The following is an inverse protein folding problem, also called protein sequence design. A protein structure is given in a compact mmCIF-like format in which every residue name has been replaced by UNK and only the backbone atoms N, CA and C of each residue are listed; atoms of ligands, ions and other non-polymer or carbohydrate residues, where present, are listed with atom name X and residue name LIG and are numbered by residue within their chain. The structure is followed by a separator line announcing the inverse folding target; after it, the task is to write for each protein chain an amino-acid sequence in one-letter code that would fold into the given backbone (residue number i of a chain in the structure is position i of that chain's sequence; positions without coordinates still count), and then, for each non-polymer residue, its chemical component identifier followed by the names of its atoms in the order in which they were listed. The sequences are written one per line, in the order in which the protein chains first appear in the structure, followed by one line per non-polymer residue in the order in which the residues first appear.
data_IF_323619089891
#
_entry.id   IF_323619089891
#
_cell.length_a   1.000
_cell.length_b   1.000
_cell.length_c   1.000
_cell.angle_alpha   90.00
_cell.angle_beta   90.00
_cell.angle_gamma   90.00
#
_symmetry.space_group_name_H-M   'P 1'
#
loop_
_entity.id
_entity.type
_entity.pdbx_description
1 polymer ?
#
# COMPACT_ATOMS: atom_id res chain seq x y z
N UNK A 1 -8.08 -18.72 4.28
CA UNK A 1 -10.27 -18.73 3.92
C UNK A 1 -10.39 -17.70 4.80
N UNK A 2 -9.85 -16.34 5.71
CA UNK A 2 -10.38 -15.42 6.17
C UNK A 2 -9.92 -14.18 6.12
N UNK A 3 -9.01 -13.43 5.33
CA UNK A 3 -8.84 -12.47 4.92
C UNK A 3 -10.12 -11.48 4.43
N UNK A 4 -10.55 -12.02 2.91
CA UNK A 4 -11.71 -11.76 2.24
C UNK A 4 -12.95 -11.31 3.10
N UNK A 5 -13.46 -12.38 4.00
CA UNK A 5 -14.55 -12.48 4.86
C UNK A 5 -14.14 -11.15 5.93
N UNK A 6 -13.10 -11.31 6.08
CA UNK A 6 -13.05 -10.04 7.00
C UNK A 6 -12.67 -8.67 7.12
N UNK A 7 -12.18 -8.17 5.72
CA UNK A 7 -12.31 -7.36 4.87
C UNK A 7 -14.05 -6.99 4.59
N UNK A 8 -14.60 -8.31 4.33
CA UNK A 8 -16.62 -7.52 3.91
C UNK A 8 -16.67 -7.11 5.19
N UNK A 9 -17.10 -7.76 6.57
CA UNK A 9 -17.59 -7.62 7.87
C UNK A 9 -17.10 -6.03 8.37
N UNK A 10 -15.16 -5.75 7.60
CA UNK A 10 -15.24 -4.84 8.35
C UNK A 10 -16.08 -3.63 7.76
N UNK A 11 -16.00 -3.56 5.85
CA UNK A 11 -16.58 -2.72 5.37
C UNK A 11 -18.66 -2.72 5.59
N UNK A 12 -18.52 -3.72 6.12
CA UNK A 12 -19.94 -3.63 6.16
C UNK A 12 -20.47 -2.73 8.06
N UNK A 13 -19.20 -2.90 8.80
CA UNK A 13 -19.49 -2.16 9.82
C UNK A 13 -19.08 -0.91 9.93
N UNK A 14 -18.02 -0.12 8.72
CA UNK A 14 -18.06 0.92 8.38
C UNK A 14 -19.22 1.52 7.81
N UNK A 15 -20.01 0.90 6.75
CA UNK A 15 -20.83 1.31 6.33
C UNK A 15 -22.36 1.41 6.97
N UNK A 16 -22.26 0.84 8.20
CA UNK A 16 -23.16 0.86 9.53
C UNK A 16 -23.25 1.87 10.38
N UNK A 17 -21.63 2.57 10.78
CA UNK A 17 -21.29 3.35 11.81
C UNK A 17 -21.76 4.57 10.77
N UNK A 18 -21.36 5.05 9.21
CA UNK A 18 -21.77 5.89 8.39
C UNK A 18 -23.08 6.09 8.76
N UNK A 19 -23.81 5.60 8.03
CA UNK A 19 -25.62 5.81 8.40
C UNK A 19 -25.86 6.10 9.49
N UNK A 20 -25.51 5.62 10.63
CA UNK A 20 -25.36 6.29 11.87
C UNK A 20 -24.81 7.89 12.46
N UNK A 21 -24.23 8.65 11.45
CA UNK A 21 -23.74 9.42 11.48
C UNK A 21 -24.26 10.72 9.91
N UNK A 22 -25.07 10.08 9.28
CA UNK A 22 -25.22 10.66 8.12
C UNK A 22 -26.65 11.38 8.66
N UNK A 23 -27.30 10.49 9.51
CA UNK A 23 -28.49 10.66 10.11
C UNK A 23 -28.68 12.26 11.07
N UNK A 24 -27.04 12.93 11.28
CA UNK A 24 -26.84 13.48 12.11
C UNK A 24 -26.29 14.56 11.55
N UNK A 25 -26.14 15.02 9.87
CA UNK A 25 -25.39 16.21 9.56
C UNK A 25 -23.53 16.11 9.83
N UNK A 26 -23.23 15.41 10.20
CA UNK A 26 -21.57 15.19 10.57
C UNK A 26 -21.08 14.56 8.91
N UNK A 27 -19.83 16.05 8.91
CA UNK A 27 -18.44 15.56 7.58
C UNK A 27 -17.79 14.51 8.44
N UNK A 28 -17.81 13.66 7.83
CA UNK A 28 -16.98 12.52 8.45
C UNK A 28 -15.17 12.86 8.96
N UNK A 29 -15.22 12.06 10.53
CA UNK A 29 -13.96 11.86 11.15
C UNK A 29 -13.41 10.94 10.27
N UNK A 30 -11.95 11.58 10.49
CA UNK A 30 -11.03 10.38 10.09
C UNK A 30 -10.46 9.69 10.99
N UNK A 31 -11.29 8.62 11.69
CA UNK A 31 -11.97 7.92 12.69
C UNK A 31 -11.05 6.64 12.43
N UNK A 32 -9.54 6.82 12.58
CA UNK A 32 -8.32 6.15 12.64
C UNK A 32 -8.85 4.80 13.75
N UNK A 33 -9.27 5.14 14.52
CA UNK A 33 -9.73 4.63 15.59
C UNK A 33 -10.36 3.29 15.08
N UNK A 34 -10.94 2.54 14.47
CA UNK A 34 -11.71 1.71 14.06
C UNK A 34 -10.18 1.00 13.79
N UNK A 35 -9.13 1.20 13.59
CA UNK A 35 -7.78 0.09 13.13
C UNK A 35 -7.08 -0.51 14.63
N UNK A 36 -6.77 -1.56 15.03
CA UNK A 36 -6.20 -2.09 15.92
C UNK A 36 -5.00 -1.14 15.60
N UNK A 37 -4.33 -1.34 17.14
CA UNK A 37 -2.74 -0.69 17.29
C UNK A 37 -2.07 -1.12 16.13
N UNK A 38 -2.22 -2.40 16.53
CA UNK A 38 -0.79 -2.86 15.37
C UNK A 38 -1.22 -2.45 13.89
N UNK A 39 -2.48 -2.49 13.21
CA UNK A 39 -2.91 -1.79 11.90
C UNK A 39 -2.60 -0.56 11.97
N UNK A 40 -3.19 0.31 12.86
CA UNK A 40 -2.21 1.77 12.51
C UNK A 40 -1.12 2.05 12.80
N UNK A 41 -0.05 1.30 13.56
CA UNK A 41 1.58 1.28 13.03
C UNK A 41 1.92 0.84 11.79
N UNK A 42 1.18 -0.08 10.78
CA UNK A 42 1.44 -0.67 10.18
C UNK A 42 1.27 0.71 8.99
N UNK A 43 0.02 1.19 9.07
CA UNK A 43 -0.46 2.23 8.10
C UNK A 43 0.73 3.38 8.12
N UNK A 44 0.84 3.52 9.60
CA UNK A 44 1.86 5.08 9.60
C UNK A 44 3.18 4.77 9.58
N UNK A 45 3.41 3.82 9.33
CA UNK A 45 4.92 3.05 9.26
C UNK A 45 5.92 3.90 7.61
N UNK A 46 7.12 4.23 7.86
CA UNK A 46 7.62 5.29 6.57
C UNK A 46 7.96 3.67 5.85
N UNK A 47 7.88 3.84 4.61
CA UNK A 47 8.62 2.24 3.22
C UNK A 47 9.79 2.11 4.17
N UNK A 48 10.74 2.53 4.59
CA UNK A 48 11.97 1.55 4.77
C UNK A 48 11.87 0.49 6.28
N UNK A 49 10.58 1.49 6.92
CA UNK A 49 10.53 0.30 8.30
C UNK A 49 9.28 -0.79 7.88
N UNK A 50 8.64 -0.57 6.87
CA UNK A 50 7.38 -1.72 6.52
C UNK A 50 8.67 -2.95 5.68
N UNK A 51 9.24 -2.23 5.03
CA UNK A 51 10.49 -2.93 4.26
C UNK A 51 11.20 -3.69 5.39
N UNK A 52 11.74 -3.33 6.08
CA UNK A 52 12.57 -4.10 7.17
C UNK A 52 11.97 -5.32 8.11
N UNK A 53 10.43 -4.39 8.37
CA UNK A 53 9.74 -5.31 9.46
C UNK A 53 9.00 -6.52 8.38
N UNK A 54 8.86 -6.50 7.06
CA UNK A 54 8.31 -7.55 6.56
C UNK A 54 9.48 -8.35 6.32
N UNK A 55 10.55 -8.26 6.06
CA UNK A 55 11.74 -8.85 5.50
C UNK A 55 12.42 -9.42 6.79
N UNK A 56 12.51 -9.24 8.25
CA UNK A 56 12.52 -9.77 9.31
C UNK A 56 11.36 -10.49 9.93
N UNK A 57 10.16 -10.55 8.98
CA UNK A 57 9.09 -10.99 9.42
C UNK A 57 8.15 -10.85 11.05
N UNK A 58 8.72 -9.67 11.36
CA UNK A 58 7.69 -9.03 12.02
C UNK A 58 6.17 -8.67 11.55
N UNK A 59 6.33 -8.42 10.73
CA UNK A 59 5.02 -8.24 9.75
C UNK A 59 5.00 -9.30 8.63
N UNK A 60 3.56 -9.37 8.01
CA UNK A 60 3.23 -10.70 7.06
C UNK A 60 3.03 -9.52 6.08
N UNK A 61 3.28 -9.66 4.75
CA UNK A 61 2.82 -9.21 3.41
C UNK A 61 1.34 -9.11 3.51
N UNK A 62 0.83 -10.47 4.10
CA UNK A 62 -1.16 -10.17 4.41
C UNK A 62 -1.08 -9.66 5.64
N UNK A 63 -0.52 -9.53 6.09
CA UNK A 63 -1.29 -8.13 7.26
C UNK A 63 -0.77 -7.10 7.20
N UNK A 64 0.02 -6.90 6.41
CA UNK A 64 0.61 -5.73 5.97
C UNK A 64 -0.64 -4.93 4.77
N UNK A 65 -0.93 -5.57 4.14
CA UNK A 65 -1.85 -5.30 2.78
C UNK A 65 -3.56 -5.61 3.41
N UNK A 66 -3.63 -5.79 4.20
CA UNK A 66 -5.35 -6.11 4.95
C UNK A 66 -5.25 -4.41 6.16
N UNK A 67 -4.18 -4.19 6.22
CA UNK A 67 -4.03 -2.81 7.18
C UNK A 67 -4.43 -1.58 6.31
N UNK A 68 -3.27 -1.63 5.46
CA UNK A 68 -4.25 -0.53 4.39
C UNK A 68 -5.08 -0.77 3.34
N UNK A 69 -5.46 -1.91 3.26
CA UNK A 69 -7.01 -2.03 2.76
C UNK A 69 -8.41 -1.09 3.81
N UNK A 70 -8.59 -1.91 4.96
CA UNK A 70 -9.27 -1.39 6.01
C UNK A 70 -9.29 0.37 6.00
N UNK A 71 -7.74 0.99 5.93
CA UNK A 71 -7.57 2.06 5.79
C UNK A 71 -8.46 2.90 4.96
N UNK A 72 -8.28 2.73 3.40
CA UNK A 72 -9.01 2.80 2.68
C UNK A 72 -10.06 2.86 2.24
N UNK A 73 -10.96 1.78 3.25
CA UNK A 73 -12.53 1.45 3.84
C UNK A 73 -12.92 2.46 4.42
N UNK A 74 -12.21 2.89 5.48
CA UNK A 74 -12.34 4.04 6.49
C UNK A 74 -12.40 5.71 5.99
N UNK A 75 -11.46 5.52 4.69
CA UNK A 75 -11.65 7.24 4.09
C UNK A 75 -12.41 6.58 2.70
N UNK A 76 -13.92 5.75 2.86
CA UNK A 76 -14.58 5.55 1.64
C UNK A 76 -13.94 5.58 0.38
N UNK A 77 -12.76 5.56 -0.04
CA UNK A 77 -12.20 5.64 -1.08
C UNK A 77 -12.27 4.34 -1.59
N UNK A 78 -12.79 3.31 -1.15
CA UNK A 78 -13.47 1.58 -1.72
C UNK A 78 -14.37 1.97 -2.02
N UNK A 79 -15.40 2.34 -2.81
CA UNK A 79 -16.84 1.97 -3.04
C UNK A 79 -17.63 0.75 -3.63
N UNK A 80 -15.90 0.11 -3.93
CA UNK A 80 -16.44 -1.38 -4.61
C UNK A 80 -15.02 -1.31 -4.02
N UNK A 81 -15.25 -2.94 -3.37
CA UNK A 81 -13.91 -4.14 -2.73
C UNK A 81 -13.37 -5.26 -3.85
N UNK A 82 -14.59 -4.85 -5.13
CA UNK A 82 -14.42 -6.06 -5.78
C UNK A 82 -13.61 -6.49 -6.87
N UNK A 83 -13.10 -5.03 -7.41
CA UNK A 83 -11.85 -5.77 -8.31
C UNK A 83 -10.70 -5.33 -7.88
N UNK A 84 -9.49 -7.05 -7.64
CA UNK A 84 -8.45 -6.91 -7.56
C UNK A 84 -7.56 -6.96 -6.37
N UNK A 85 -8.54 -6.87 -5.71
CA UNK A 85 -8.30 -7.21 -4.18
C UNK A 85 -7.90 -8.88 -3.29
N UNK A 86 -8.57 -9.89 -4.04
CA UNK A 86 -8.57 -11.44 -4.35
C UNK A 86 -7.30 -11.59 -4.76
N UNK A 87 -6.72 -10.74 -5.87
CA UNK A 87 -5.19 -11.29 -6.47
C UNK A 87 -4.24 -10.85 -5.62
N UNK A 88 -4.28 -9.43 -4.94
CA UNK A 88 -3.73 -9.23 -3.83
C UNK A 88 -3.71 -9.66 -3.21
N UNK A 89 -4.42 -10.40 -2.14
CA UNK A 89 -4.69 -10.73 -1.35
C UNK A 89 -3.87 -12.33 -1.14
N UNK A 90 -3.88 -13.22 -2.58
CA UNK A 90 -3.31 -14.22 -2.56
C UNK A 90 -1.83 -14.11 -2.94
N UNK A 91 -1.16 -12.96 -3.96
CA UNK A 91 0.15 -12.61 -4.10
C UNK A 91 0.40 -12.92 -2.26
N UNK A 92 0.15 -12.13 -1.40
CA UNK A 92 0.22 -11.67 0.13
C UNK A 92 0.88 -13.13 0.22
N UNK A 93 -0.28 -13.51 0.65
CA UNK A 93 -0.31 -15.27 1.43
C UNK A 93 1.19 -16.05 0.73
N UNK A 94 1.18 -15.79 -0.60
CA UNK A 94 2.40 -16.32 -1.51
C UNK A 94 3.74 -15.92 -1.02
N UNK A 95 3.35 -14.71 -0.98
CA UNK A 95 5.00 -14.22 -0.21
C UNK A 95 5.11 -14.63 0.81
N UNK A 96 4.45 -14.58 2.02
CA UNK A 96 4.23 -15.09 2.94
C UNK A 96 4.80 -16.37 3.41
N UNK A 97 4.25 -17.54 2.37
CA UNK A 97 4.33 -19.01 2.54
C UNK A 97 5.92 -18.39 1.83
N UNK A 98 6.56 -17.90 0.64
CA UNK A 98 7.88 -17.92 0.68
C UNK A 98 8.80 -17.64 1.34
N UNK A 99 8.57 -16.68 2.06
CA UNK A 99 9.53 -16.44 3.57
C UNK A 99 9.78 -17.10 4.50
N UNK A 100 7.96 -17.78 4.88
CA UNK A 100 8.31 -18.65 5.80
C UNK A 100 9.49 -19.91 5.20
N UNK A 101 9.19 -20.30 4.28
CA UNK A 101 9.60 -21.59 3.59
C UNK A 101 11.22 -21.41 3.32
N UNK A 102 11.63 -20.28 2.67
CA UNK A 102 13.01 -20.09 2.28
C UNK A 102 13.97 -18.63 3.11
N UNK A 103 13.06 -18.29 4.29
CA UNK A 103 14.06 -17.47 5.20
C UNK A 103 14.67 -16.01 4.48
N UNK A 104 14.42 -16.25 3.34
CA UNK A 104 14.55 -15.40 2.49
C UNK A 104 13.70 -14.37 1.64
N UNK A 105 13.47 -13.19 1.32
CA UNK A 105 13.14 -12.28 1.35
C UNK A 105 12.83 -12.70 -0.32
N UNK A 106 11.75 -12.45 -1.42
CA UNK A 106 11.47 -12.22 -2.92
C UNK A 106 11.51 -11.25 -3.66
N UNK A 107 12.77 -10.72 -4.11
CA UNK A 107 12.91 -9.51 -4.72
C UNK A 107 13.25 -7.84 -3.24
N UNK A 108 13.38 -6.67 -3.82
CA UNK A 108 13.36 -5.78 -2.63
C UNK A 108 12.37 -5.15 -2.32
N UNK A 109 11.00 -5.33 -2.87
CA UNK A 109 9.82 -4.67 -2.39
C UNK A 109 8.83 -5.78 -1.62
N UNK A 110 9.80 -7.02 -1.41
CA UNK A 110 8.87 -8.02 -0.65
C UNK A 110 7.65 -7.90 0.10
N UNK A 111 6.60 -8.38 0.04
CA UNK A 111 5.01 -8.00 0.35
C UNK A 111 4.64 -6.74 0.40
N UNK A 112 5.45 -5.35 0.03
CA UNK A 112 4.72 -4.16 0.30
C UNK A 112 3.84 -3.90 -0.72
N UNK A 113 2.41 -3.19 -0.50
CA UNK A 113 1.66 -3.16 -1.21
C UNK A 113 1.82 -1.83 -2.22
N UNK A 114 2.08 -1.41 -3.22
CA UNK A 114 2.72 -0.83 -4.37
C UNK A 114 1.07 -0.95 -5.34
N UNK A 115 1.26 0.54 -5.56
CA UNK A 115 -0.34 1.33 -7.11
C UNK A 115 0.31 0.54 -8.11
N UNK A 116 -0.52 -0.03 -9.07
CA UNK A 116 -0.32 0.09 -10.45
C UNK A 116 0.12 0.44 -10.96
N UNK A 117 -0.05 2.00 -11.13
CA UNK A 117 0.51 2.71 -11.76
C UNK A 117 2.22 3.16 -11.02
N UNK A 118 2.32 3.23 -9.95
CA UNK A 118 3.75 3.11 -9.15
C UNK A 118 4.76 1.76 -9.66
N UNK A 119 3.98 0.85 -9.91
CA UNK A 119 4.71 -0.61 -11.02
C UNK A 119 4.97 -0.18 -12.64
N UNK A 120 3.95 0.43 -13.21
CA UNK A 120 4.24 0.83 -15.03
C UNK A 120 5.24 1.70 -14.74
N UNK A 121 4.54 2.93 -13.58
CA UNK A 121 6.59 3.63 -13.76
C UNK A 121 7.51 3.04 -13.47
N UNK A 122 7.52 2.54 -12.58
CA UNK A 122 9.09 1.86 -12.00
C UNK A 122 9.37 0.75 -14.21
N UNK A 123 8.54 -0.06 -14.38
CA UNK A 123 8.46 -0.78 -15.57
C UNK A 123 9.84 0.52 -16.69
N UNK A 124 8.80 1.43 -16.99
CA UNK A 124 9.15 2.04 -17.78
C UNK A 124 10.37 2.80 -17.58
N UNK A 125 10.91 3.35 -15.91
CA UNK A 125 12.28 3.22 -15.59
C UNK A 125 13.25 2.68 -15.85
N UNK A 126 13.48 1.31 -15.59
CA UNK A 126 13.85 0.22 -16.13
C UNK A 126 13.81 -0.39 -17.25
N UNK A 127 13.81 -0.11 -18.05
CA UNK A 127 13.43 -0.44 -19.76
C UNK A 127 12.69 -1.57 -20.09
N UNK A 128 12.14 -2.21 -19.01
CA UNK A 128 10.66 -3.20 -19.30
C UNK A 128 11.14 -4.41 -19.09
N UNK A 129 12.68 -4.38 -18.30
CA UNK A 129 13.28 -5.35 -17.48
C UNK A 129 12.37 -6.21 -16.29
N UNK A 130 11.51 -7.10 -16.56
CA UNK A 130 10.04 -7.69 -15.17
C UNK A 130 11.14 -8.57 -14.22
N UNK A 131 12.04 -7.85 -13.67
CA UNK A 131 12.50 -8.82 -12.44
C UNK A 131 11.25 -8.92 -11.48
N UNK A 132 11.18 -10.48 -10.68
CA UNK A 132 9.91 -10.29 -9.54
C UNK A 132 10.63 -8.93 -8.98
N UNK A 133 9.61 -8.13 -7.98
CA UNK A 133 10.34 -7.60 -7.08
C UNK A 133 9.37 -7.54 -6.08
N UNK A 134 8.43 -8.56 -5.82
CA UNK A 134 8.37 -9.23 -4.63
C UNK A 134 6.97 -8.41 -4.25
N UNK A 135 6.74 -7.46 -4.75
CA UNK A 135 5.36 -6.47 -4.41
C UNK A 135 4.10 -7.66 -4.13
N UNK A 136 3.56 -6.56 -3.66
CA UNK A 136 1.82 -6.77 -3.87
C UNK A 136 1.24 -5.51 -4.64
N UNK A 137 0.75 -5.94 -6.00
CA UNK A 137 0.69 -5.18 -6.85
C UNK A 137 -1.60 -4.22 -6.24
N UNK A 138 -1.71 -3.49 -5.98
CA UNK A 138 -3.02 -3.07 -5.71
C UNK A 138 -3.67 -1.69 -6.82
N UNK A 139 -5.04 -2.33 -7.14
CA UNK A 139 -5.36 -1.05 -8.33
C UNK A 139 -5.89 0.08 -7.91
N UNK A 140 -5.64 0.55 -6.33
CA UNK A 140 -6.07 1.95 -6.34
C UNK A 140 -4.97 2.54 -5.33
N UNK A 141 -4.39 3.54 -5.53
CA UNK A 141 -3.04 4.57 -5.11
C UNK A 141 -4.04 4.99 -3.46
N UNK A 142 -4.67 4.85 -3.39
CA UNK A 142 -4.95 5.23 -1.88
C UNK A 142 -4.72 3.56 -0.71
N UNK A 143 -4.66 2.04 -1.43
CA UNK A 143 -4.39 1.01 -0.75
C UNK A 143 -2.84 1.12 -0.95
N UNK A 144 -2.14 1.88 -1.65
CA UNK A 144 -0.92 1.71 -2.21
C UNK A 144 -0.19 2.81 -0.89
N UNK A 145 0.99 1.95 -0.42
CA UNK A 145 2.37 3.00 0.01
C UNK A 145 2.62 4.27 -0.58
N UNK A 146 1.80 5.10 -0.44
CA UNK A 146 2.60 6.78 -1.25
C UNK A 146 3.94 6.58 -2.05
N UNK A 147 5.12 6.36 -2.36
CA UNK A 147 6.32 6.40 -2.68
C UNK A 147 7.14 7.92 -2.74
N UNK A 148 5.49 8.90 -2.27
CA UNK A 148 5.63 10.22 -2.93
C UNK A 148 6.39 10.28 -1.47
N UNK A 149 7.55 10.40 -1.12
CA UNK A 149 8.47 10.62 -0.19
C UNK A 149 7.71 11.38 1.12
N UNK A 150 7.64 11.08 2.71
CA UNK A 150 7.54 11.97 3.65
C UNK A 150 8.67 12.73 4.05
N UNK A 151 9.17 13.86 2.91
CA UNK A 151 10.54 14.47 2.97
C UNK A 151 9.57 16.06 3.27
N UNK A 152 9.67 16.20 4.15
CA UNK A 152 9.19 17.61 4.64
C UNK A 152 9.50 19.01 3.42
N UNK A 153 8.40 19.18 3.12
CA UNK A 153 8.04 21.00 2.60
C UNK A 153 6.87 21.05 1.63
N UNK A 154 5.84 21.42 2.29
CA UNK A 154 4.60 21.93 1.44
C UNK A 154 5.53 23.43 0.89
N UNK A 155 5.64 23.46 -0.52
CA UNK A 155 5.60 24.35 -1.29
C UNK A 155 4.38 23.87 -2.23
N UNK A 156 3.78 24.87 -2.20
CA UNK A 156 2.27 25.66 -3.38
C UNK A 156 2.59 25.82 -4.17
N UNK A 157 1.88 24.63 -5.13
CA UNK A 157 1.45 25.18 -6.35
C UNK A 157 -0.03 25.01 -7.12
N UNK A 158 -0.93 25.67 -6.64
CA UNK A 158 -1.77 25.87 -7.29
C UNK A 158 -2.33 26.09 -8.71
N UNK A 159 -3.16 25.53 -9.24
CA UNK A 159 -3.11 26.34 -10.88
C UNK A 159 -1.96 26.25 -11.99
N UNK A 160 -2.79 25.58 -12.84
CA UNK A 160 -2.42 25.64 -14.33
C UNK A 160 -1.84 24.69 -15.02
N UNK A 161 -2.54 23.99 -16.14
CA UNK A 161 -1.63 23.40 -17.11
C UNK A 161 -0.59 24.13 -17.55
N UNK A 162 0.53 23.06 -17.84
CA UNK A 162 1.58 23.13 -18.22
C UNK A 162 2.95 22.31 -18.10
N UNK A 163 3.48 21.40 -19.48
CA UNK A 163 4.32 20.31 -19.52
C UNK A 163 5.56 21.56 -18.55
N UNK A 164 6.15 20.85 -17.32
CA UNK A 164 7.65 21.26 -17.60
C UNK A 164 8.52 19.95 -17.33
N UNK A 165 9.62 19.58 -18.13
CA UNK A 165 10.54 18.60 -18.22
C UNK A 165 10.89 18.92 -16.01
N UNK A 166 11.19 18.31 -15.86
CA UNK A 166 12.06 17.74 -14.48
C UNK A 166 12.94 17.08 -14.81
N UNK A 167 13.97 17.97 -14.30
CA UNK A 167 15.41 17.29 -14.22
C UNK A 167 15.54 16.49 -13.68
N UNK A 168 15.47 14.89 -13.94
CA UNK A 168 16.49 14.06 -12.70
C UNK A 168 17.45 13.07 -13.40
N UNK A 169 18.36 14.13 -14.00
CA UNK A 169 19.72 13.78 -14.46
C UNK A 169 21.31 13.62 -13.97
N UNK A 170 21.37 12.89 -12.98
CA UNK A 170 23.12 12.90 -12.39
C UNK A 170 23.09 13.03 -11.06
N UNK A 171 22.66 11.79 -10.14
CA UNK A 171 23.62 11.44 -9.75
C UNK A 171 23.55 9.35 -9.81
N UNK A 172 24.00 9.17 -10.24
CA UNK A 172 24.32 7.62 -9.91
C UNK A 172 24.18 7.10 -8.75
N UNK A 173 23.20 6.41 -8.13
CA UNK A 173 22.91 5.25 -7.55
C UNK A 173 22.10 4.26 -8.42
N UNK A 174 23.71 3.17 -8.58
CA UNK A 174 23.90 2.21 -8.83
C UNK A 174 23.85 0.89 -7.76
N UNK A 175 22.38 0.58 -8.03
CA UNK A 175 22.21 -0.15 -6.54
C UNK A 175 23.76 -2.06 -7.08
N UNK A 176 24.57 -1.59 -6.28
CA UNK A 176 25.68 -2.58 -5.58
C UNK A 176 25.04 -3.67 -5.48
N UNK A 177 24.39 -4.78 -6.31
CA UNK A 177 24.10 -6.18 -5.89
C UNK A 177 25.56 -6.96 -6.18
N UNK A 178 25.95 -7.38 -4.91
CA UNK A 178 26.91 -8.28 -5.21
C UNK A 178 26.44 -9.93 -5.43
N UNK A 179 26.49 -10.95 -6.21
CA UNK A 179 25.65 -12.15 -6.27
C UNK A 179 27.07 -12.89 -5.66
#
# INVERSE_FOLDING_TARGET
MNAIIEIEHFQQNVNDAVKRFESKNMKYTSDDKMLTEKEFNITKAPIHSLLNKISTGHWTATETLIAFVKRAIINQEITSITYGIEQAIYRAQYLDKYHRKNGTTMGPLHGLPIARSQMESFYEMYGGITSDWGNVTVDSLNLAVSLEDHTSSKSSLRSGRTMVHTNFASRELRPQFKI
#
